data_IF_671350043506
#
_entry.id   IF_671350043506
#
_cell.length_a   1.000
_cell.length_b   1.000
_cell.length_c   1.000
_cell.angle_alpha   90.00
_cell.angle_beta   90.00
_cell.angle_gamma   90.00
#
_symmetry.space_group_name_H-M   'P 1'
#
loop_
_entity.id
_entity.type
_entity.pdbx_description
1 polymer ?
#
# COMPACT_ATOMS: atom_id res chain seq x y z
N UNK A 1 -31.56 -5.74 8.24
CA UNK A 1 -31.62 -5.15 6.27
C UNK A 1 -30.39 -4.89 6.40
N UNK A 2 -29.99 -5.79 5.22
CA UNK A 2 -28.49 -5.77 4.47
C UNK A 2 -28.65 -4.56 3.65
N UNK A 3 -27.19 -4.05 3.92
CA UNK A 3 -27.72 -2.11 3.01
C UNK A 3 -26.34 -3.06 1.45
N UNK A 4 -25.23 -3.47 1.55
CA UNK A 4 -24.58 -4.43 1.10
C UNK A 4 -23.74 -5.54 1.10
N UNK A 5 -23.60 -6.19 0.32
CA UNK A 5 -22.84 -7.23 0.36
C UNK A 5 -21.58 -7.51 -0.07
N UNK A 6 -20.08 -7.14 -0.28
CA UNK A 6 -19.18 -7.31 -1.23
C UNK A 6 -18.77 -8.77 -0.90
N UNK A 7 -18.25 -8.97 -2.25
CA UNK A 7 -18.13 -10.58 -2.66
C UNK A 7 -16.50 -10.33 -1.99
N UNK A 8 -16.53 -11.68 -1.53
CA UNK A 8 -14.97 -11.52 -1.12
C UNK A 8 -13.98 -11.71 -1.92
N UNK A 9 -14.18 -11.61 -3.14
CA UNK A 9 -13.33 -11.68 -4.67
C UNK A 9 -12.92 -10.53 -5.00
N UNK A 10 -13.93 -9.17 -4.20
CA UNK A 10 -13.36 -7.91 -4.56
C UNK A 10 -11.90 -7.43 -3.38
N UNK A 11 -11.94 -8.07 -2.47
CA UNK A 11 -11.10 -7.93 -1.05
C UNK A 11 -9.51 -8.24 -1.11
N UNK A 12 -8.68 -6.78 -0.85
CA UNK A 12 -7.27 -6.69 -1.35
C UNK A 12 -7.18 -7.73 -0.02
N UNK A 13 -6.44 -8.19 0.72
CA UNK A 13 -6.12 -9.40 1.68
C UNK A 13 -4.49 -9.95 1.33
N UNK A 14 -3.88 -9.62 2.39
CA UNK A 14 -2.36 -10.57 2.24
C UNK A 14 -2.23 -11.60 3.31
N UNK A 15 -1.89 -12.79 2.61
CA UNK A 15 -1.66 -14.23 3.20
C UNK A 15 -0.63 -13.93 3.94
N UNK A 16 -0.76 -14.70 5.20
CA UNK A 16 0.70 -15.02 5.89
C UNK A 16 1.33 -15.91 4.80
N UNK A 17 0.87 -16.95 4.03
CA UNK A 17 1.56 -18.14 3.69
C UNK A 17 1.90 -17.73 2.13
N UNK A 18 3.12 -18.11 1.28
CA UNK A 18 2.50 -17.99 0.35
C UNK A 18 2.13 -19.32 -1.08
N UNK A 19 2.31 -19.35 -2.16
CA UNK A 19 1.78 -18.04 -2.64
C UNK A 19 1.02 -16.88 -2.49
N UNK A 20 1.44 -16.11 -2.22
CA UNK A 20 0.32 -14.60 -1.73
C UNK A 20 -0.86 -14.72 -2.68
N UNK A 21 -1.59 -14.88 -1.67
CA UNK A 21 -3.35 -15.34 -2.52
C UNK A 21 -3.85 -13.40 -2.72
N UNK A 22 -4.30 -13.30 -3.89
CA UNK A 22 -5.10 -12.20 -4.08
C UNK A 22 -6.31 -12.94 -4.82
N UNK A 23 -7.19 -11.99 -4.37
CA UNK A 23 -8.57 -12.42 -5.29
C UNK A 23 -8.75 -11.85 -6.40
N UNK A 24 -8.99 -12.19 -7.63
CA UNK A 24 -9.43 -13.96 -8.36
C UNK A 24 -7.72 -14.24 -8.46
N UNK A 25 -6.72 -13.30 -8.08
CA UNK A 25 -5.33 -13.33 -8.91
C UNK A 25 -4.35 -14.10 -7.95
N UNK A 26 -3.08 -15.05 -8.81
CA UNK A 26 -2.09 -15.04 -7.96
C UNK A 26 -1.00 -14.14 -8.74
N UNK A 27 0.14 -13.64 -7.87
CA UNK A 27 1.31 -12.83 -8.46
C UNK A 27 2.04 -13.62 -8.98
N UNK A 28 1.85 -13.06 -10.80
CA UNK A 28 3.12 -14.30 -11.24
C UNK A 28 4.82 -14.03 -10.74
N UNK A 29 5.01 -15.06 -10.31
CA UNK A 29 6.25 -15.23 -9.83
C UNK A 29 7.78 -14.29 -10.42
N UNK A 30 7.29 -14.32 -12.26
CA UNK A 30 8.10 -13.57 -12.85
C UNK A 30 7.65 -12.01 -13.22
N UNK A 31 7.18 -11.48 -12.51
CA UNK A 31 6.37 -10.16 -12.51
C UNK A 31 7.70 -9.79 -11.03
N UNK A 32 8.10 -8.13 -11.78
CA UNK A 32 9.16 -7.61 -10.45
C UNK A 32 8.56 -7.34 -9.03
N UNK A 33 7.17 -6.71 -8.97
CA UNK A 33 6.75 -6.60 -7.61
C UNK A 33 6.73 -8.13 -6.58
N UNK A 34 6.92 -9.31 -7.60
CA UNK A 34 7.09 -10.43 -6.50
C UNK A 34 8.61 -10.36 -5.56
N UNK A 35 8.96 -9.81 -6.23
CA UNK A 35 10.43 -9.60 -5.63
C UNK A 35 10.59 -8.51 -4.47
N UNK A 36 9.87 -7.32 -4.85
CA UNK A 36 9.56 -6.34 -4.17
C UNK A 36 8.94 -6.69 -2.95
N UNK A 37 7.47 -7.54 -3.00
CA UNK A 37 6.82 -7.77 -1.51
C UNK A 37 7.89 -8.72 -1.11
N UNK A 38 8.23 -10.32 -1.24
CA UNK A 38 9.33 -10.92 -1.03
C UNK A 38 10.81 -10.11 0.17
N UNK A 39 10.82 -9.20 -0.35
CA UNK A 39 11.62 -8.26 0.32
C UNK A 39 11.66 -7.60 1.29
N UNK A 40 9.99 -7.71 1.69
CA UNK A 40 9.42 -6.86 3.09
C UNK A 40 9.23 -8.27 4.09
N UNK A 41 9.31 -7.39 5.55
CA UNK A 41 9.13 -8.47 6.31
C UNK A 41 7.53 -8.40 7.05
N UNK A 42 6.96 -9.81 6.67
CA UNK A 42 5.55 -9.72 6.49
C UNK A 42 4.96 -9.83 8.00
N UNK A 43 5.51 -9.92 9.15
CA UNK A 43 5.23 -9.39 10.27
C UNK A 43 4.98 -7.68 10.75
N UNK A 44 6.30 -7.09 10.05
CA UNK A 44 6.31 -5.32 10.35
C UNK A 44 5.67 -4.61 9.40
N UNK A 45 5.59 -4.97 7.75
CA UNK A 45 5.48 -4.21 6.64
C UNK A 45 4.60 -4.60 5.74
N UNK A 46 3.33 -5.25 6.52
CA UNK A 46 1.95 -5.35 5.31
C UNK A 46 2.01 -4.45 5.47
N UNK A 47 1.70 -3.18 5.57
CA UNK A 47 1.13 -2.44 4.87
C UNK A 47 1.68 -1.83 3.41
N UNK A 48 3.18 -1.87 3.67
CA UNK A 48 4.20 -1.86 2.18
C UNK A 48 3.72 -2.98 1.25
N UNK A 49 3.44 -4.22 0.98
CA UNK A 49 2.83 -5.39 1.35
C UNK A 49 1.89 -4.92 0.58
N UNK A 50 0.66 -4.26 1.23
CA UNK A 50 -0.80 -4.19 0.89
C UNK A 50 -0.50 -3.28 -0.38
N UNK A 51 0.31 -1.80 -0.45
CA UNK A 51 0.74 -0.59 -0.88
C UNK A 51 1.17 -1.24 -2.54
N UNK A 52 2.11 -2.61 -2.69
CA UNK A 52 2.52 -3.09 -3.35
C UNK A 52 1.15 -3.24 -4.59
N UNK A 53 0.48 -4.68 -3.38
CA UNK A 53 -0.37 -5.24 -4.50
C UNK A 53 -1.71 -4.16 -4.75
N UNK A 54 -1.84 -2.68 -4.35
CA UNK A 54 -2.84 -2.35 -4.75
C UNK A 54 -2.35 -1.65 -6.04
N UNK A 55 -0.99 -0.89 -6.31
CA UNK A 55 -0.50 -0.67 -8.00
C UNK A 55 -0.25 -1.71 -8.38
N UNK A 56 -0.05 -3.09 -8.04
CA UNK A 56 -0.32 -4.15 -9.01
C UNK A 56 -1.95 -4.10 -10.08
N UNK A 57 -3.03 -4.46 -8.93
CA UNK A 57 -4.23 -4.20 -9.16
C UNK A 57 -4.44 -3.27 -9.92
N UNK A 58 -4.10 -1.76 -9.77
CA UNK A 58 -4.12 -0.72 -10.70
C UNK A 58 -4.06 -0.51 -12.20
N UNK A 59 -2.61 -1.64 -12.37
CA UNK A 59 -1.86 -1.71 -13.37
C UNK A 59 -2.24 -2.71 -14.34
N UNK A 60 -3.49 -3.62 -13.59
CA UNK A 60 -4.34 -4.52 -14.39
C UNK A 60 -5.08 -4.63 -15.17
N UNK A 61 -5.58 -4.34 -16.36
CA UNK A 61 -6.37 -3.88 -17.27
C UNK A 61 -7.83 -4.57 -17.04
N UNK A 62 -8.71 -4.03 -17.06
CA UNK A 62 -10.05 -4.27 -16.41
C UNK A 62 -10.51 -5.09 -14.98
N UNK A 63 -9.17 -4.80 -14.21
CA UNK A 63 -8.77 -5.37 -13.22
C UNK A 63 -10.10 -4.10 -12.17
N UNK A 64 -11.06 -4.98 -10.87
CA UNK A 64 -11.97 -3.99 -10.17
C UNK A 64 -11.35 -2.78 -9.25
N UNK A 65 -9.84 -2.81 -8.70
CA UNK A 65 -9.31 -1.62 -8.18
C UNK A 65 -8.98 -0.77 -9.00
N UNK A 66 -8.34 -1.03 -10.51
CA UNK A 66 -8.38 -0.28 -11.17
C UNK A 66 -9.18 1.03 -12.02
N UNK A 67 -10.77 0.15 -11.66
CA UNK A 67 -11.51 0.86 -11.81
C UNK A 67 -12.04 1.86 -10.62
N UNK A 68 -12.22 1.38 -9.66
CA UNK A 68 -12.12 1.34 -8.26
C UNK A 68 -11.89 2.66 -7.68
N UNK A 69 -10.57 2.99 -8.64
CA UNK A 69 -8.99 3.99 -8.28
C UNK A 69 -9.80 5.56 -8.70
N UNK A 70 -10.37 5.76 -9.36
CA UNK A 70 -10.88 6.87 -9.65
C UNK A 70 -12.24 8.07 -8.54
N UNK A 71 -12.39 7.06 -7.28
CA UNK A 71 -13.10 6.56 -6.50
C UNK A 71 -12.32 6.97 -5.29
N UNK A 72 -10.81 6.99 -5.43
CA UNK A 72 -9.77 6.65 -3.88
C UNK A 72 -10.08 8.47 -3.97
N UNK A 73 -9.62 9.07 -2.48
CA UNK A 73 -9.26 10.33 -2.13
C UNK A 73 -8.01 10.37 -2.94
N UNK A 74 -7.38 11.68 -3.73
CA UNK A 74 -6.59 12.05 -4.24
C UNK A 74 -5.27 12.51 -2.62
N UNK A 75 -4.20 12.61 -2.91
CA UNK A 75 -3.38 13.01 -1.83
C UNK A 75 -3.85 14.65 -1.36
N UNK A 76 -4.22 14.88 -1.77
CA UNK A 76 -4.35 16.47 -1.95
C UNK A 76 -5.86 16.41 -0.76
N UNK A 77 -6.70 15.55 -1.16
CA UNK A 77 -7.82 15.52 -0.37
C UNK A 77 -7.97 14.45 1.19
N UNK A 78 -6.27 13.89 1.27
CA UNK A 78 -6.30 13.30 2.32
C UNK A 78 -5.63 14.20 3.86
N UNK A 79 -6.83 14.65 4.72
CA UNK A 79 -6.01 14.85 6.18
C UNK A 79 -5.08 14.45 6.98
N UNK A 80 -4.20 13.13 6.05
CA UNK A 80 -3.45 12.49 7.24
C UNK A 80 -2.41 12.89 7.52
N UNK A 81 -1.38 12.71 8.67
CA UNK A 81 -0.30 13.04 9.05
C UNK A 81 1.21 12.83 8.77
N UNK A 82 0.80 11.49 7.48
CA UNK A 82 1.27 10.90 7.31
C UNK A 82 1.78 11.70 6.23
N UNK A 83 0.87 12.65 5.25
CA UNK A 83 1.22 13.51 4.45
C UNK A 83 1.41 14.94 4.68
N UNK A 84 1.55 14.89 6.24
CA UNK A 84 2.28 16.36 6.55
C UNK A 84 3.28 16.66 6.35
N UNK A 85 3.75 17.94 6.20
CA UNK A 85 4.67 18.82 6.37
C UNK A 85 5.76 18.51 7.59
N UNK A 86 7.49 18.14 7.55
CA UNK A 86 8.21 17.97 8.87
C UNK A 86 8.06 19.25 9.89
N UNK A 87 8.22 20.63 9.08
CA UNK A 87 7.32 21.40 10.05
C UNK A 87 6.03 21.62 10.79
N UNK A 88 5.01 21.32 10.52
CA UNK A 88 3.89 20.86 10.98
C UNK A 88 3.71 19.92 11.68
N UNK A 89 4.95 18.45 11.64
CA UNK A 89 4.52 17.60 12.67
C UNK A 89 5.63 18.00 13.80
N UNK A 90 6.36 18.97 13.49
CA UNK A 90 7.21 19.56 15.07
C UNK A 90 6.75 20.36 15.49
N UNK A 91 5.55 21.18 15.16
CA UNK A 91 4.01 21.64 16.16
C UNK A 91 3.46 21.38 16.75
N UNK A 92 3.20 19.85 16.86
CA UNK A 92 2.44 18.87 17.53
C UNK A 92 3.08 18.90 18.81
N UNK A 93 1.68 19.02 19.87
CA UNK A 93 1.90 19.01 21.01
C UNK A 93 2.28 17.16 21.47
N UNK A 94 2.07 16.25 21.05
CA UNK A 94 2.36 15.12 20.94
C UNK A 94 3.50 14.85 20.05
N UNK A 95 4.69 14.88 20.96
CA UNK A 95 6.45 14.80 20.06
C UNK A 95 6.21 13.03 19.92
N UNK A 96 5.98 12.47 20.47
CA UNK A 96 5.51 10.71 20.23
C UNK A 96 4.87 10.47 18.92
N UNK A 97 3.68 10.82 18.80
CA UNK A 97 2.92 10.88 17.61
C UNK A 97 3.38 11.41 16.47
N UNK A 98 4.44 12.37 16.35
CA UNK A 98 4.96 13.22 15.43
C UNK A 98 6.52 12.87 15.34
N UNK A 99 7.41 12.15 15.89
CA UNK A 99 8.49 11.31 15.93
C UNK A 99 7.78 9.68 15.22
N UNK A 100 6.67 9.31 15.82
CA UNK A 100 6.13 8.58 15.20
C UNK A 100 5.78 8.33 13.27
N UNK A 101 4.96 9.51 13.04
CA UNK A 101 4.86 9.77 11.64
C UNK A 101 5.78 10.19 10.60
N UNK A 102 7.13 10.92 11.59
CA UNK A 102 8.38 11.30 10.43
C UNK A 102 8.73 9.54 9.91
N UNK A 103 8.94 8.60 11.29
CA UNK A 103 9.67 7.51 11.05
C UNK A 103 9.04 6.78 10.02
N UNK A 104 7.55 6.61 10.00
CA UNK A 104 6.79 6.08 8.88
C UNK A 104 6.58 6.72 7.93
N UNK A 105 6.95 8.13 7.36
CA UNK A 105 7.17 8.60 6.04
C UNK A 105 8.62 8.50 5.69
N UNK A 106 9.67 8.22 6.63
CA UNK A 106 11.02 7.81 6.17
C UNK A 106 11.21 6.33 5.68
N UNK A 107 10.49 5.53 6.57
CA UNK A 107 10.52 4.53 6.16
C UNK A 107 9.73 3.73 4.90
N UNK A 108 8.63 4.73 4.68
CA UNK A 108 7.43 4.45 3.06
C UNK A 108 8.23 4.83 2.10
N UNK A 109 9.47 6.55 2.10
CA UNK A 109 10.34 6.55 1.45
C UNK A 109 11.45 5.92 0.82
N UNK A 110 11.92 5.77 1.84
CA UNK A 110 13.28 4.49 1.75
C UNK A 110 13.04 3.17 1.42
N UNK A 111 11.77 2.50 1.43
CA UNK A 111 11.30 1.66 1.04
C UNK A 111 11.05 1.90 -0.86
N UNK A 112 10.47 3.03 -1.28
CA UNK A 112 10.34 3.30 -2.45
C UNK A 112 11.35 3.54 -3.46
N UNK A 113 12.53 4.38 -2.73
CA UNK A 113 13.49 4.57 -3.30
C UNK A 113 14.28 3.87 -3.41
N UNK A 114 14.53 2.40 -2.60
CA UNK A 114 14.96 1.29 -2.97
C UNK A 114 14.56 0.62 -4.17
N UNK A 115 12.93 0.15 -4.36
CA UNK A 115 12.40 -0.46 -5.00
C UNK A 115 11.91 0.14 -5.94
N UNK A 116 11.50 1.47 -6.23
CA UNK A 116 10.93 2.30 -6.92
C UNK A 116 11.64 2.30 -8.66
N UNK A 117 13.12 1.81 -8.61
CA UNK A 117 14.13 1.83 -10.02
C UNK A 117 14.02 0.10 -10.50
N UNK A 118 12.70 -0.42 -9.69
CA UNK A 118 12.59 -2.11 -10.26
C UNK A 118 11.19 -1.96 -10.89
N UNK A 119 10.20 -0.86 -10.74
CA UNK A 119 8.65 -0.58 -11.49
C UNK A 119 8.99 -0.59 -12.80
N UNK A 120 9.86 -0.08 -13.26
CA UNK A 120 9.70 0.51 -14.66
C UNK A 120 10.78 -0.56 -15.19
N UNK A 121 9.98 -1.70 -15.65
CA UNK A 121 9.75 -2.23 -16.56
C UNK A 121 8.39 -3.23 -17.11
#
# INVERSE_FOLDING_TARGET
MVIMEIPLELMLTITKKPPWMFFPDIIPLDHPIFDIIESTDPETEWDLRLACLLLYAFDIEDNFWQLYGDFLPSADECTSLLLAPKEDLMELEDQDLATKMLKNQQRAIGFWQNNGTKQSL
#
